data_IF_938628595193
#
_entry.id   IF_938628595193
#
_cell.length_a   1.000
_cell.length_b   1.000
_cell.length_c   1.000
_cell.angle_alpha   90.00
_cell.angle_beta   90.00
_cell.angle_gamma   90.00
#
_symmetry.space_group_name_H-M   'P 1'
#
loop_
_entity.id
_entity.type
_entity.pdbx_description
1 polymer ?
#
# COMPACT_ATOMS: atom_id res chain seq x y z
N UNK A 1 -44.23 -25.25 4.58
CA UNK A 1 -43.65 -24.45 5.33
C UNK A 1 -42.28 -24.45 5.17
N UNK A 2 -41.61 -24.23 3.72
CA UNK A 2 -40.12 -23.81 4.08
C UNK A 2 -39.68 -22.71 4.57
N UNK A 3 -39.03 -22.42 5.52
CA UNK A 3 -37.74 -21.67 5.86
C UNK A 3 -36.89 -21.57 5.44
N UNK A 4 -37.12 -20.75 4.36
CA UNK A 4 -35.35 -20.41 3.82
C UNK A 4 -34.62 -19.23 4.84
N UNK A 5 -33.77 -19.93 5.30
CA UNK A 5 -32.51 -19.74 6.64
C UNK A 5 -31.80 -18.79 5.39
N UNK A 6 -31.61 -17.63 5.63
CA UNK A 6 -31.11 -16.48 4.76
C UNK A 6 -29.49 -17.13 5.52
N UNK A 7 -28.91 -17.82 5.15
CA UNK A 7 -27.44 -17.71 5.66
C UNK A 7 -27.03 -16.54 4.77
N UNK A 8 -26.86 -15.08 6.00
CA UNK A 8 -26.25 -14.40 5.85
C UNK A 8 -24.68 -14.75 5.73
N UNK A 9 -23.83 -14.67 4.62
CA UNK A 9 -23.07 -14.67 4.24
C UNK A 9 -21.58 -13.99 4.60
N UNK A 10 -20.84 -14.20 5.84
CA UNK A 10 -20.15 -12.93 6.72
C UNK A 10 -19.16 -12.83 5.58
N UNK A 11 -19.52 -12.08 4.60
CA UNK A 11 -18.06 -11.40 3.69
C UNK A 11 -18.26 -10.11 3.23
N UNK A 12 -18.73 -9.46 4.22
CA UNK A 12 -18.44 -7.79 4.05
C UNK A 12 -18.08 -7.14 5.44
N UNK A 13 -16.62 -8.11 5.83
CA UNK A 13 -16.12 -7.67 6.91
C UNK A 13 -14.63 -6.94 6.44
N UNK A 14 -14.36 -6.68 5.33
CA UNK A 14 -13.41 -5.56 4.96
C UNK A 14 -13.26 -4.28 5.44
N UNK A 15 -12.69 -3.93 6.46
CA UNK A 15 -13.69 -2.56 6.86
C UNK A 15 -12.80 -1.34 5.77
N UNK A 16 -14.34 -0.43 5.81
CA UNK A 16 -14.44 0.97 5.06
C UNK A 16 -13.05 1.70 5.21
N UNK A 17 -12.33 1.46 6.39
CA UNK A 17 -10.94 2.03 6.38
C UNK A 17 -10.00 1.49 5.89
N UNK A 18 -9.67 -0.36 5.57
CA UNK A 18 -8.66 -0.39 5.27
C UNK A 18 -8.88 -0.21 3.54
N UNK A 19 -10.11 0.14 3.09
CA UNK A 19 -10.11 0.52 1.66
C UNK A 19 -9.80 1.77 1.81
N UNK A 20 -10.42 2.66 2.25
CA UNK A 20 -10.05 4.03 1.90
C UNK A 20 -8.14 4.89 2.18
N UNK A 21 -7.74 3.89 3.21
CA UNK A 21 -6.32 3.68 3.65
C UNK A 21 -5.25 3.27 2.09
N UNK A 22 -5.72 2.12 1.23
CA UNK A 22 -5.25 1.45 0.23
C UNK A 22 -5.43 2.61 -1.11
N UNK A 23 -6.95 3.30 -0.76
CA UNK A 23 -7.52 3.97 -1.72
C UNK A 23 -6.39 5.29 -1.77
N UNK A 24 -6.02 5.81 -0.77
CA UNK A 24 -5.22 6.93 -0.32
C UNK A 24 -3.70 6.81 -0.63
N UNK A 25 -3.41 5.85 -0.20
CA UNK A 25 -2.05 5.38 -0.40
C UNK A 25 -1.75 5.34 -2.23
N UNK A 26 -2.94 4.89 -2.71
CA UNK A 26 -2.89 4.94 -4.30
C UNK A 26 -3.02 6.07 -4.98
N UNK A 27 -3.89 6.78 -4.59
CA UNK A 27 -3.75 8.38 -5.43
C UNK A 27 -1.97 8.93 -5.20
N UNK A 28 -2.25 8.92 -3.94
CA UNK A 28 -0.46 9.39 -3.58
C UNK A 28 0.53 8.94 -4.42
N UNK A 29 0.68 7.23 -4.49
CA UNK A 29 1.93 6.91 -6.03
C UNK A 29 1.50 6.91 -7.52
N UNK A 30 -0.20 6.99 -7.49
CA UNK A 30 -0.56 7.84 -9.02
C UNK A 30 0.01 8.77 -8.99
N UNK A 31 -0.07 9.65 -8.35
CA UNK A 31 0.87 11.64 -8.64
C UNK A 31 1.91 11.45 -8.24
N UNK A 32 2.10 10.46 -7.54
CA UNK A 32 3.84 10.34 -7.86
C UNK A 32 4.71 9.25 -9.22
N UNK A 33 3.94 8.97 -9.50
CA UNK A 33 4.05 8.35 -11.20
C UNK A 33 4.26 9.28 -12.15
N UNK A 34 2.74 10.02 -12.03
CA UNK A 34 2.74 11.28 -12.64
C UNK A 34 3.78 12.30 -12.51
N UNK A 35 3.84 12.48 -11.13
CA UNK A 35 4.88 13.39 -10.86
C UNK A 35 6.70 13.14 -11.26
N UNK A 36 7.13 11.64 -11.47
CA UNK A 36 8.40 11.30 -11.42
C UNK A 36 8.61 10.84 -13.30
N UNK A 37 7.38 11.11 -14.31
CA UNK A 37 6.96 11.13 -15.60
C UNK A 37 9.27 10.37 -16.15
N UNK A 38 9.84 11.21 -16.58
CA UNK A 38 10.91 11.13 -17.42
C UNK A 38 11.72 10.12 -16.02
N UNK A 39 11.59 10.56 -14.78
CA UNK A 39 12.79 9.79 -13.44
C UNK A 39 12.30 8.23 -13.73
N UNK A 40 10.88 8.06 -13.89
CA UNK A 40 10.31 6.87 -13.84
C UNK A 40 10.56 6.02 -14.93
N UNK A 41 11.00 6.23 -15.94
CA UNK A 41 11.61 5.10 -17.61
C UNK A 41 13.13 5.14 -17.15
N UNK A 42 14.02 5.94 -16.75
CA UNK A 42 15.28 5.79 -16.66
C UNK A 42 15.68 4.96 -14.79
N UNK A 43 14.10 4.89 -14.10
CA UNK A 43 14.33 4.08 -12.65
C UNK A 43 13.81 2.74 -13.41
N UNK A 44 13.12 2.79 -14.72
CA UNK A 44 12.46 1.25 -14.98
C UNK A 44 13.69 0.98 -15.94
N UNK A 45 13.68 1.39 -16.86
CA UNK A 45 15.74 0.87 -17.39
C UNK A 45 16.55 0.43 -16.79
N UNK A 46 16.62 1.09 -15.34
CA UNK A 46 18.13 0.29 -14.58
C UNK A 46 17.30 -0.63 -13.50
N UNK A 47 15.77 -0.92 -13.61
CA UNK A 47 15.31 -1.85 -12.77
C UNK A 47 15.31 -1.36 -11.61
N UNK A 48 15.34 -0.46 -10.98
CA UNK A 48 14.94 0.19 -9.70
C UNK A 48 13.74 0.25 -9.26
N UNK A 49 12.76 0.74 -10.58
CA UNK A 49 11.16 1.55 -10.73
C UNK A 49 10.51 0.08 -10.45
N UNK A 50 11.05 -0.76 -10.81
CA UNK A 50 10.22 -1.98 -11.42
C UNK A 50 9.34 -2.92 -9.92
N UNK A 51 10.17 -3.21 -8.93
CA UNK A 51 9.69 -3.37 -7.65
C UNK A 51 8.60 -2.67 -6.70
N UNK A 52 8.48 -1.21 -7.20
CA UNK A 52 7.78 0.08 -6.85
C UNK A 52 6.17 -0.16 -7.94
N UNK A 53 6.05 -0.42 -9.16
CA UNK A 53 5.26 -0.23 -9.80
C UNK A 53 4.48 -2.03 -9.66
N UNK A 54 5.16 -2.95 -9.37
CA UNK A 54 4.75 -4.24 -8.89
C UNK A 54 3.94 -4.19 -7.66
N UNK A 55 4.62 -3.40 -6.89
CA UNK A 55 3.62 -3.33 -5.56
C UNK A 55 2.24 -2.26 -5.69
N UNK A 56 2.63 -1.45 -6.65
CA UNK A 56 1.35 -0.34 -6.78
C UNK A 56 0.12 -1.40 -7.82
N UNK A 57 0.52 -2.18 -9.06
CA UNK A 57 -0.59 -2.97 -9.49
C UNK A 57 -1.26 -4.32 -8.43
N UNK A 58 -0.14 -4.63 -7.35
CA UNK A 58 -0.57 -5.26 -6.60
C UNK A 58 -1.88 -5.22 -5.50
N UNK A 59 -1.67 -3.55 -5.20
CA UNK A 59 -2.39 -3.19 -4.35
C UNK A 59 -3.96 -2.63 -4.73
N UNK A 60 -4.04 -2.82 -5.64
CA UNK A 60 -5.41 -2.59 -6.52
C UNK A 60 -5.90 -3.55 -5.86
N UNK A 61 -5.44 -5.11 -5.31
CA UNK A 61 -6.68 -5.95 -4.81
C UNK A 61 -6.89 -5.64 -3.69
N UNK A 62 -6.23 -4.61 -2.85
CA UNK A 62 -6.68 -4.12 -1.30
C UNK A 62 -8.23 -3.08 -1.77
N UNK A 63 -7.47 -2.71 -2.58
CA UNK A 63 -8.90 -0.97 -3.03
C UNK A 63 -10.16 -1.60 -3.13
N UNK A 64 -9.90 -3.14 -4.09
CA UNK A 64 -11.11 -3.96 -4.38
C UNK A 64 -11.70 -4.41 -3.29
N UNK A 65 -11.15 -4.29 -2.07
CA UNK A 65 -11.28 -5.05 -0.73
C UNK A 65 -11.12 -6.77 -1.22
N UNK A 66 -10.48 -7.22 -1.82
CA UNK A 66 -10.49 -8.27 -2.69
C UNK A 66 -9.11 -9.89 -1.85
N UNK A 67 -8.26 -9.14 -1.08
CA UNK A 67 -6.87 -9.57 -0.77
C UNK A 67 -7.25 -10.31 1.08
N UNK A 68 -6.84 -11.65 0.67
CA UNK A 68 -6.70 -12.23 2.59
C UNK A 68 -6.39 -11.36 3.38
N UNK A 69 -6.67 -11.34 4.82
CA UNK A 69 -6.15 -10.79 6.19
C UNK A 69 -4.61 -10.85 5.68
N UNK A 70 -4.04 -12.33 5.62
CA UNK A 70 -2.06 -12.54 5.27
C UNK A 70 -1.71 -12.15 3.78
N UNK A 71 -2.50 -11.79 3.14
CA UNK A 71 -2.09 -11.04 1.57
C UNK A 71 -1.93 -9.85 2.07
N UNK A 72 -2.74 -9.03 2.51
CA UNK A 72 -3.30 -7.54 2.88
C UNK A 72 -1.91 -7.20 3.74
N UNK A 73 -1.59 -8.15 5.08
CA UNK A 73 -0.34 -7.76 5.98
C UNK A 73 1.21 -7.73 5.21
N UNK A 74 1.14 -8.83 4.12
CA UNK A 74 2.19 -9.05 3.39
C UNK A 74 2.64 -7.33 2.48
N UNK A 75 1.35 -7.32 2.10
CA UNK A 75 1.31 -6.08 0.89
C UNK A 75 2.02 -4.78 1.67
N UNK A 76 1.36 -4.77 2.74
CA UNK A 76 1.01 -4.10 3.20
C UNK A 76 2.36 -3.03 3.32
N UNK A 77 3.50 -4.47 4.38
CA UNK A 77 4.51 -4.79 4.90
C UNK A 77 5.49 -4.41 4.11
N UNK A 78 5.26 -4.72 2.45
CA UNK A 78 6.37 -4.77 1.40
C UNK A 78 5.85 -3.36 1.06
N UNK A 79 4.99 -2.83 1.10
CA UNK A 79 4.79 -1.42 0.59
C UNK A 79 5.30 -0.52 1.62
N UNK A 80 5.24 -0.65 2.75
CA UNK A 80 6.49 0.20 3.91
C UNK A 80 7.69 -0.32 3.72
N UNK A 81 8.18 -1.32 3.74
CA UNK A 81 9.53 -1.28 3.02
C UNK A 81 9.99 -0.41 2.41
N UNK A 82 9.15 -0.71 0.98
CA UNK A 82 9.36 0.29 -0.50
C UNK A 82 9.27 1.76 0.12
N UNK A 83 8.46 2.15 0.82
CA UNK A 83 8.21 3.57 1.23
C UNK A 83 9.57 3.95 1.77
N UNK A 84 10.37 3.33 3.05
CA UNK A 84 11.32 3.64 3.57
C UNK A 84 12.53 3.19 2.43
N UNK A 85 12.24 2.77 1.85
CA UNK A 85 13.43 2.97 0.84
C UNK A 85 13.77 3.59 -0.56
N UNK A 86 12.60 4.23 -0.33
CA UNK A 86 12.42 5.20 -1.39
C UNK A 86 12.34 6.56 -0.75
N UNK A 87 12.31 6.75 1.09
CA UNK A 87 12.68 7.89 1.50
C UNK A 87 14.31 8.14 1.73
N UNK A 88 15.38 6.66 2.16
CA UNK A 88 16.01 6.83 1.83
C UNK A 88 17.37 7.49 0.33
N UNK A 89 16.67 6.88 -0.65
CA UNK A 89 16.87 7.48 -1.79
C UNK A 89 16.97 8.71 -1.85
N UNK A 90 15.50 9.19 -1.57
CA UNK A 90 15.10 10.74 -1.93
C UNK A 90 16.15 11.58 -1.16
N UNK A 91 16.45 11.28 0.33
CA UNK A 91 16.89 11.94 1.12
C UNK A 91 18.58 11.52 1.09
N UNK A 92 18.89 10.68 -0.07
CA UNK A 92 20.42 10.69 0.18
C UNK A 92 20.97 11.80 -0.63
N UNK A 93 22.31 11.98 -0.34
CA UNK A 93 23.15 12.82 -0.87
C UNK A 93 23.37 12.97 -2.32
N UNK A 94 23.05 12.05 -2.87
CA UNK A 94 23.18 11.49 -4.24
C UNK A 94 22.11 12.30 -5.05
N UNK A 95 20.82 11.97 -5.19
CA UNK A 95 19.58 12.26 -5.24
C UNK A 95 19.50 13.94 -4.99
N UNK A 96 20.08 14.18 -3.82
CA UNK A 96 19.68 15.54 -3.42
C UNK A 96 20.15 16.51 -4.55
N UNK A 97 21.68 16.24 -4.72
CA UNK A 97 22.40 16.52 -5.75
C UNK A 97 21.74 16.91 -6.83
N UNK A 98 21.04 15.57 -7.34
CA UNK A 98 20.69 15.47 -8.79
C UNK A 98 19.69 16.33 -9.20
N UNK A 99 18.23 15.95 -7.85
CA UNK A 99 17.25 16.35 -8.22
C UNK A 99 16.77 17.58 -7.35
N UNK A 100 17.51 18.06 -6.17
CA UNK A 100 17.49 19.18 -5.81
C UNK A 100 16.06 19.26 -4.51
N UNK A 101 15.39 20.23 -5.06
CA UNK A 101 13.74 20.50 -4.05
C UNK A 101 13.07 19.37 -4.55
N UNK A 102 13.44 18.65 -5.72
CA UNK A 102 12.09 17.94 -6.29
C UNK A 102 12.42 16.71 -5.52
N UNK A 103 13.77 16.00 -4.98
CA UNK A 103 14.20 15.20 -4.28
C UNK A 103 13.52 15.17 -2.75
N UNK A 104 13.54 16.16 -1.81
CA UNK A 104 12.85 16.79 -0.86
C UNK A 104 11.64 16.33 -1.03
N UNK A 105 11.10 16.81 -2.08
CA UNK A 105 9.30 16.78 -2.43
C UNK A 105 9.01 15.74 -2.04
N UNK A 106 9.72 14.68 -2.71
CA UNK A 106 9.73 12.89 -3.33
C UNK A 106 10.10 12.55 -1.96
N UNK A 107 10.95 12.73 -1.38
CA UNK A 107 11.38 11.87 0.28
C UNK A 107 10.26 12.18 1.24
N UNK A 108 9.67 13.67 1.23
CA UNK A 108 8.57 13.78 1.95
C UNK A 108 7.16 13.47 1.73
N UNK A 109 6.64 13.02 0.36
CA UNK A 109 6.01 12.29 -0.38
C UNK A 109 6.11 10.41 0.53
N UNK A 110 7.05 10.00 0.25
CA UNK A 110 7.66 9.15 0.94
C UNK A 110 7.36 8.91 2.08
N UNK A 111 7.73 9.74 2.99
CA UNK A 111 7.50 9.85 4.23
C UNK A 111 6.19 9.44 4.58
N UNK A 112 5.38 10.13 3.73
CA UNK A 112 3.83 10.26 3.91
C UNK A 112 3.26 8.96 4.14
N UNK A 113 3.93 8.48 2.67
CA UNK A 113 3.17 6.51 2.51
C UNK A 113 3.84 5.81 3.61
N UNK A 114 5.08 5.80 4.42
CA UNK A 114 5.41 4.72 5.21
C UNK A 114 3.97 5.48 6.10
N UNK A 115 3.92 6.27 6.50
CA UNK A 115 2.97 5.92 7.95
C UNK A 115 1.74 6.03 7.41
N UNK A 116 1.38 6.44 6.38
CA UNK A 116 -0.20 5.75 5.66
C UNK A 116 0.02 3.80 5.27
N UNK A 117 1.03 3.73 5.15
CA UNK A 117 1.37 2.34 5.21
C UNK A 117 1.59 1.83 6.09
N UNK A 118 1.71 1.99 7.52
CA UNK A 118 2.15 1.69 8.97
C UNK A 118 0.57 1.53 9.23
N UNK A 119 -0.14 2.44 8.75
CA UNK A 119 -1.93 2.32 9.35
C UNK A 119 -2.23 1.31 8.72
N UNK A 120 -2.10 0.74 7.39
CA UNK A 120 -2.47 -0.17 6.57
C UNK A 120 -2.38 -1.65 7.11
N UNK A 121 -0.84 -1.88 7.80
CA UNK A 121 -0.45 -2.88 8.32
C UNK A 121 -1.30 -3.16 9.83
N UNK A 122 -1.30 -2.30 10.51
CA UNK A 122 -1.91 -2.06 11.63
C UNK A 122 -3.59 -2.47 11.60
N UNK A 123 -4.37 -1.96 10.61
CA UNK A 123 -5.63 -2.58 10.52
C UNK A 123 -5.20 -3.63 9.82
N UNK A 124 -4.80 -3.99 9.18
CA UNK A 124 -4.58 -5.40 8.26
C UNK A 124 -4.95 -6.44 9.79
N UNK A 125 -3.83 -6.41 10.52
CA UNK A 125 -3.56 -6.88 11.83
C UNK A 125 -4.83 -7.41 12.46
N UNK A 126 -5.22 -5.84 13.32
CA UNK A 126 -6.36 -6.12 13.89
C UNK A 126 -7.21 -7.16 13.52
N UNK A 127 -7.68 -6.76 12.07
CA UNK A 127 -8.81 -7.07 11.37
C UNK A 127 -8.26 -8.79 11.14
N UNK A 128 -6.92 -9.24 11.15
CA UNK A 128 -6.76 -10.74 11.36
C UNK A 128 -6.87 -11.76 12.71
N UNK A 129 -6.69 -10.93 13.53
CA UNK A 129 -6.91 -11.38 14.90
C UNK A 129 -8.14 -11.75 15.30
N UNK A 130 -8.95 -10.60 15.26
CA UNK A 130 -10.77 -10.47 14.96
C UNK A 130 -11.47 -11.79 14.96
N UNK A 131 -10.88 -11.98 13.44
CA UNK A 131 -11.42 -13.43 12.51
C UNK A 131 -11.33 -14.73 13.48
N UNK A 132 -9.48 -14.77 14.11
CA UNK A 132 -9.20 -16.12 14.80
C UNK A 132 -9.80 -16.18 16.18
N UNK A 133 -10.54 -15.64 16.85
CA UNK A 133 -11.22 -15.79 17.91
C UNK A 133 -12.80 -15.61 17.71
N UNK A 134 -13.28 -15.63 16.56
CA UNK A 134 -14.47 -15.84 16.08
C UNK A 134 -15.20 -17.59 15.62
N UNK A 135 -13.33 -18.34 15.16
CA UNK A 135 -14.03 -19.85 14.92
C UNK A 135 -14.18 -20.65 15.98
N UNK A 136 -15.27 -21.30 16.30
CA UNK A 136 -15.75 -22.45 17.25
C UNK A 136 -14.03 -23.49 17.63
N UNK A 137 -14.01 -23.62 18.41
CA UNK A 137 -12.69 -24.62 18.59
C UNK A 137 -13.58 -26.33 18.33
#
# INVERSE_FOLDING_TARGET
METTSHTASPQNGRTSLGRQVATAQQIKDTLTILGMNVLLVFGILFGIGIPGLILYGLRWKLTRGGATPTRAIVLWALTTVHEVLCVALFFSTDMQAELHEWATYLGWGYALGVLISLVGVVEAATNSSSLAESLPQ
#
